data_IF_489468784273
#
_entry.id   IF_489468784273
#
_cell.length_a   1.000
_cell.length_b   1.000
_cell.length_c   1.000
_cell.angle_alpha   90.00
_cell.angle_beta   90.00
_cell.angle_gamma   90.00
#
_symmetry.space_group_name_H-M   'P 1'
#
loop_
_entity.id
_entity.type
_entity.pdbx_description
1 polymer ?
#
# COMPACT_ATOMS: atom_id res chain seq x y z
N UNK A 1 -12.81 -9.37 13.27
CA UNK A 1 -14.07 -9.07 12.64
C UNK A 1 -12.21 -8.47 11.75
N UNK A 2 -12.12 -7.85 10.26
CA UNK A 2 -11.07 -7.41 9.48
C UNK A 2 -11.54 -6.11 8.89
N UNK A 3 -10.84 -4.86 9.18
CA UNK A 3 -11.16 -3.84 8.63
C UNK A 3 -10.17 -3.72 7.83
N UNK A 4 -10.02 -3.17 6.97
CA UNK A 4 -9.68 -2.68 5.09
C UNK A 4 -9.73 -1.54 4.94
N UNK A 5 -8.43 -0.59 4.86
CA UNK A 5 -8.46 0.81 5.10
C UNK A 5 -7.82 1.45 3.92
N UNK A 6 -8.23 2.59 3.20
CA UNK A 6 -7.55 3.23 2.54
C UNK A 6 -6.24 3.97 3.30
N UNK A 7 -4.93 3.18 2.59
CA UNK A 7 -3.91 4.07 3.50
C UNK A 7 -3.79 3.66 5.04
N UNK A 8 -2.84 4.46 5.50
CA UNK A 8 -2.61 4.48 7.19
C UNK A 8 -2.99 5.54 7.71
N UNK A 9 -3.62 6.86 7.31
CA UNK A 9 -4.15 7.80 8.02
C UNK A 9 -5.71 7.11 8.46
N UNK A 10 -6.12 7.04 7.67
CA UNK A 10 -7.88 6.20 7.75
C UNK A 10 -7.13 4.66 9.17
N UNK A 11 -6.54 3.92 8.54
CA UNK A 11 -5.88 3.10 9.48
C UNK A 11 -5.32 3.15 10.94
N UNK A 12 -4.12 4.45 10.76
CA UNK A 12 -4.22 4.86 12.13
C UNK A 12 -5.11 5.09 13.24
N UNK A 13 -5.74 6.43 12.48
CA UNK A 13 -7.20 6.66 13.11
C UNK A 13 -8.14 5.62 13.67
N UNK A 14 -8.35 4.83 12.70
CA UNK A 14 -9.12 3.64 13.40
C UNK A 14 -8.97 2.84 14.76
N UNK A 15 -7.32 2.68 14.29
CA UNK A 15 -7.01 2.45 15.78
C UNK A 15 -6.89 2.97 17.13
N UNK A 16 -6.53 4.14 17.00
CA UNK A 16 -6.48 5.69 18.08
C UNK A 16 -7.94 5.36 18.68
N UNK A 17 -9.01 5.23 17.44
CA UNK A 17 -10.27 5.38 18.18
C UNK A 17 -10.64 4.16 18.99
N UNK A 18 -10.08 3.15 18.94
CA UNK A 18 -10.08 1.81 19.81
C UNK A 18 -11.01 0.98 19.24
N UNK A 19 -11.42 1.10 17.81
CA UNK A 19 -12.53 0.12 16.83
C UNK A 19 -11.80 -1.30 17.31
N UNK A 20 -13.04 -2.18 17.25
CA UNK A 20 -12.18 -3.66 17.54
C UNK A 20 -12.57 -3.94 15.98
N UNK A 21 -10.97 -5.02 16.23
CA UNK A 21 -10.95 -6.03 14.84
C UNK A 21 -9.40 -5.39 14.60
N UNK A 22 -8.72 -6.41 13.48
CA UNK A 22 -7.63 -6.26 12.79
C UNK A 22 -7.97 -5.27 11.90
N UNK A 23 -6.66 -4.52 11.77
CA UNK A 23 -6.47 -3.09 10.83
C UNK A 23 -5.58 -3.11 10.13
N UNK A 24 -5.90 -3.73 8.99
CA UNK A 24 -4.76 -3.54 7.23
C UNK A 24 -5.04 -1.67 7.00
N UNK A 25 -4.00 -1.62 6.62
CA UNK A 25 -3.92 -0.34 5.39
C UNK A 25 -3.47 -0.92 4.02
N UNK A 26 -4.52 -1.26 3.49
CA UNK A 26 -4.30 -0.77 1.85
C UNK A 26 -3.29 -0.16 1.25
N UNK A 27 -2.28 0.14 1.11
CA UNK A 27 -1.81 1.14 0.20
C UNK A 27 -1.46 1.20 -1.13
N UNK A 28 -2.94 0.69 -1.59
CA UNK A 28 -2.69 0.63 -3.96
C UNK A 28 -3.40 1.98 -3.67
N UNK A 29 -2.78 2.79 -4.37
CA UNK A 29 -3.47 3.89 -5.14
C UNK A 29 -4.26 3.27 -6.43
N UNK A 30 -5.88 3.00 -6.04
CA UNK A 30 -6.80 2.08 -6.88
C UNK A 30 -6.83 2.61 -8.51
N UNK A 31 -5.83 3.90 -9.14
CA UNK A 31 -5.70 4.82 -10.12
C UNK A 31 -4.78 4.79 -10.63
N UNK A 32 -3.82 4.56 -9.77
CA UNK A 32 -2.45 5.41 -10.26
C UNK A 32 -1.48 4.44 -10.71
N UNK A 33 -1.30 3.50 -12.03
CA UNK A 33 -1.30 2.80 -13.06
C UNK A 33 -0.05 1.94 -12.10
N UNK A 34 0.80 1.03 -12.57
CA UNK A 34 0.63 -0.29 -13.60
C UNK A 34 -0.24 -1.60 -12.90
N UNK A 35 -1.27 -2.82 -12.85
CA UNK A 35 -1.06 -3.52 -12.43
C UNK A 35 -0.95 -4.86 -13.41
N UNK A 36 -0.05 -5.05 -14.13
CA UNK A 36 0.80 -5.79 -15.04
C UNK A 36 0.46 -7.31 -14.68
N UNK A 37 -0.27 -8.22 -15.46
CA UNK A 37 -0.72 -9.43 -14.98
C UNK A 37 1.03 -10.70 -15.31
N UNK A 38 0.99 -11.58 -14.98
CA UNK A 38 2.17 -12.34 -15.02
C UNK A 38 3.54 -12.16 -14.57
N UNK A 39 3.23 -11.34 -13.44
CA UNK A 39 4.95 -11.26 -12.76
C UNK A 39 3.90 -11.53 -11.17
N UNK A 40 5.58 -12.02 -11.00
CA UNK A 40 5.48 -12.62 -9.98
C UNK A 40 5.07 -11.06 -8.63
N UNK A 41 5.26 -11.73 -7.22
CA UNK A 41 4.89 -11.32 -6.43
C UNK A 41 5.64 -9.44 -5.89
N UNK A 42 7.00 -10.17 -5.88
CA UNK A 42 8.21 -9.26 -5.92
C UNK A 42 7.77 -8.65 -7.07
N UNK A 43 8.01 -9.28 -8.42
CA UNK A 43 8.20 -7.97 -9.46
C UNK A 43 7.28 -7.07 -10.02
N UNK A 44 5.96 -7.49 -9.37
CA UNK A 44 5.09 -6.45 -9.26
C UNK A 44 4.86 -5.50 -8.04
N UNK A 45 5.36 -5.97 -6.95
CA UNK A 45 6.20 -4.69 -6.18
C UNK A 45 6.93 -3.65 -6.04
N UNK A 46 7.80 -4.50 -7.03
CA UNK A 46 8.81 -3.75 -7.44
C UNK A 46 8.61 -2.74 -9.01
N UNK A 47 7.72 -3.14 -9.89
CA UNK A 47 7.18 -2.47 -10.77
C UNK A 47 6.08 -1.14 -10.00
N UNK A 48 5.62 -1.58 -9.11
CA UNK A 48 4.98 -0.42 -8.21
C UNK A 48 5.00 0.66 -7.68
N UNK A 49 6.04 -0.06 -6.73
CA UNK A 49 7.30 0.67 -5.88
C UNK A 49 8.09 1.78 -6.94
N UNK A 50 8.19 1.56 -7.97
CA UNK A 50 8.75 2.00 -8.99
C UNK A 50 7.85 3.15 -9.79
N UNK A 51 6.62 2.93 -10.16
CA UNK A 51 5.85 4.09 -10.60
C UNK A 51 5.23 5.06 -9.62
N UNK A 52 5.02 4.54 -8.35
CA UNK A 52 4.91 5.32 -7.29
C UNK A 52 6.06 6.60 -6.72
N UNK A 53 7.15 6.04 -7.29
CA UNK A 53 8.35 7.03 -6.64
C UNK A 53 8.22 8.18 -7.89
N UNK A 54 8.09 7.60 -9.37
CA UNK A 54 8.03 8.39 -10.34
C UNK A 54 6.89 9.21 -10.47
N UNK A 55 5.81 8.64 -10.47
CA UNK A 55 4.79 9.58 -10.54
C UNK A 55 4.36 10.63 -9.03
N UNK A 56 4.38 10.05 -7.76
CA UNK A 56 4.11 11.03 -6.98
C UNK A 56 5.46 11.61 -5.89
N UNK A 57 6.48 11.43 -6.79
CA UNK A 57 8.14 11.82 -6.09
C UNK A 57 8.29 11.56 -4.85
N UNK A 58 7.92 10.20 -4.43
CA UNK A 58 8.01 9.46 -3.06
C UNK A 58 9.78 8.61 -3.31
N UNK A 59 10.16 8.56 -1.84
CA UNK A 59 11.25 7.90 -2.14
C UNK A 59 11.01 6.55 -2.47
N UNK A 60 11.89 5.68 -3.49
CA UNK A 60 11.48 4.42 -3.74
C UNK A 60 11.31 3.18 -2.59
N UNK A 61 13.15 3.26 -1.95
CA UNK A 61 13.31 2.21 -1.07
C UNK A 61 11.99 2.04 0.24
N UNK A 62 11.59 3.04 0.48
CA UNK A 62 10.76 3.32 1.33
C UNK A 62 8.94 2.47 1.12
N UNK A 63 8.72 3.02 -0.58
CA UNK A 63 7.58 2.39 -0.89
C UNK A 63 8.04 0.94 -1.62
N UNK A 64 9.04 0.18 -1.66
CA UNK A 64 9.19 -1.34 -1.39
C UNK A 64 9.28 -1.95 -0.70
N UNK A 65 9.99 -1.36 0.58
CA UNK A 65 9.52 -1.56 2.11
C UNK A 65 8.03 -1.37 2.46
N UNK A 66 7.25 -0.71 2.43
CA UNK A 66 5.70 -0.41 2.57
C UNK A 66 5.17 -1.75 2.07
N UNK A 67 5.80 -1.52 0.90
CA UNK A 67 4.60 -2.58 -0.49
C UNK A 67 4.77 -4.01 0.21
N UNK A 68 6.30 -4.40 0.60
CA UNK A 68 6.54 -6.00 1.39
C UNK A 68 5.68 -5.95 2.76
N UNK A 69 5.38 -4.64 3.19
CA UNK A 69 4.41 -4.76 4.87
C UNK A 69 2.91 -4.88 4.60
N UNK A 70 2.61 -4.61 3.72
CA UNK A 70 1.39 -5.04 3.23
C UNK A 70 0.59 -6.79 3.41
#
# INVERSE_FOLDING_TARGET
>A
MLHVHNGDSTAGTARKADLYGEHLAWREALVCGPAPSGLSGDDFRQVRARHLSDAYGVNLQDCEKELREQ
#
